data_IF_188279336091
#
_entry.id   IF_188279336091
#
_cell.length_a   1.000
_cell.length_b   1.000
_cell.length_c   1.000
_cell.angle_alpha   90.00
_cell.angle_beta   90.00
_cell.angle_gamma   90.00
#
_symmetry.space_group_name_H-M   'P 1'
#
loop_
_entity.id
_entity.type
_entity.pdbx_description
1 polymer ?
#
# COMPACT_ATOMS: atom_id res chain seq x y z
N UNK A 1 -0.98 38.14 4.50
CA UNK A 1 -0.38 38.23 3.11
C UNK A 1 -1.26 38.89 2.36
N UNK A 2 -1.14 40.02 1.67
CA UNK A 2 -2.06 40.84 0.72
C UNK A 2 -2.22 40.12 -0.72
N UNK A 3 -2.33 39.22 -1.09
CA UNK A 3 -2.75 38.17 -2.64
C UNK A 3 -3.18 39.17 -3.07
N UNK A 4 -4.27 40.15 -3.08
CA UNK A 4 -4.99 40.75 -3.97
C UNK A 4 -4.43 42.38 -4.39
N UNK A 5 -3.00 42.42 -4.25
CA UNK A 5 -2.07 43.58 -5.04
C UNK A 5 -1.55 43.16 -6.02
N UNK A 6 -1.92 41.37 -6.38
CA UNK A 6 -1.00 40.98 -7.64
C UNK A 6 -2.09 41.26 -8.95
N UNK A 7 -1.48 42.34 -9.37
CA UNK A 7 -2.17 42.76 -10.55
C UNK A 7 -1.92 41.18 -11.90
N UNK A 8 -3.21 40.38 -12.07
CA UNK A 8 -2.83 39.96 -13.38
C UNK A 8 -4.42 40.53 -14.13
N UNK A 9 -4.17 40.09 -15.31
CA UNK A 9 -5.04 40.57 -16.55
C UNK A 9 -6.20 39.96 -16.06
N UNK A 10 -7.64 40.82 -15.99
CA UNK A 10 -9.00 40.07 -16.41
C UNK A 10 -9.47 39.18 -17.24
N UNK A 11 -8.96 39.20 -18.27
CA UNK A 11 -9.10 38.70 -19.31
C UNK A 11 -9.06 36.70 -19.37
N UNK A 12 -9.26 36.02 -19.88
CA UNK A 12 -9.17 34.69 -20.05
C UNK A 12 -7.62 34.45 -20.38
N UNK A 13 -6.80 34.28 -19.30
CA UNK A 13 -5.21 33.34 -20.01
C UNK A 13 -4.84 31.85 -20.03
N UNK A 14 -3.92 31.37 -20.79
CA UNK A 14 -3.48 30.03 -20.74
C UNK A 14 -2.36 29.59 -20.14
N UNK A 15 -2.21 28.79 -19.94
CA UNK A 15 -0.90 28.55 -19.01
C UNK A 15 -0.05 27.10 -19.85
N UNK A 16 1.19 27.45 -20.05
CA UNK A 16 2.16 26.54 -20.90
C UNK A 16 1.87 25.45 -20.97
N UNK A 17 2.61 24.49 -21.88
CA UNK A 17 2.30 23.24 -21.55
C UNK A 17 3.58 22.53 -20.60
N UNK A 18 3.43 21.36 -19.95
CA UNK A 18 4.68 20.33 -18.97
C UNK A 18 4.36 21.64 -17.54
N UNK A 19 3.81 22.41 -17.46
CA UNK A 19 3.89 23.38 -16.45
C UNK A 19 3.62 22.17 -14.96
N UNK A 20 3.10 21.61 -15.51
CA UNK A 20 2.66 19.90 -14.52
C UNK A 20 3.10 18.62 -14.88
N UNK A 21 4.21 18.33 -13.53
CA UNK A 21 4.67 17.20 -13.84
C UNK A 21 4.20 16.12 -13.20
N UNK A 22 4.77 14.64 -13.72
CA UNK A 22 4.21 13.25 -12.82
C UNK A 22 5.72 12.86 -12.97
N UNK A 23 6.23 12.27 -11.40
CA UNK A 23 7.44 11.85 -10.92
C UNK A 23 7.29 10.86 -12.19
N UNK A 24 8.46 10.73 -13.03
CA UNK A 24 8.67 9.00 -13.64
C UNK A 24 8.31 7.85 -13.24
N UNK A 25 8.32 7.64 -11.62
CA UNK A 25 8.23 6.99 -11.21
C UNK A 25 6.41 6.29 -11.30
N UNK A 26 5.63 6.94 -11.27
CA UNK A 26 4.69 6.79 -11.35
C UNK A 26 4.38 6.11 -12.75
N UNK A 27 5.01 6.08 -13.82
CA UNK A 27 4.59 5.33 -15.01
C UNK A 27 5.04 4.40 -14.91
N UNK A 28 6.28 3.92 -14.61
CA UNK A 28 6.84 2.48 -14.07
C UNK A 28 6.23 1.37 -13.15
N UNK A 29 5.89 2.60 -12.00
CA UNK A 29 5.45 1.70 -10.69
C UNK A 29 3.76 0.80 -11.07
N UNK A 30 3.16 1.65 -11.53
CA UNK A 30 1.73 0.85 -12.04
C UNK A 30 1.99 0.15 -12.83
N UNK A 31 2.44 -0.22 -13.89
CA UNK A 31 2.55 -1.80 -14.72
C UNK A 31 3.46 -2.51 -13.98
N UNK A 32 4.81 -2.47 -13.19
CA UNK A 32 5.63 -3.00 -12.12
C UNK A 32 4.47 -4.06 -10.89
N UNK A 33 3.86 -3.04 -10.46
CA UNK A 33 2.77 -3.10 -9.06
C UNK A 33 1.30 -4.38 -9.86
N UNK A 34 1.46 -3.90 -10.69
CA UNK A 34 -0.15 -4.55 -11.76
C UNK A 34 0.82 -6.18 -12.29
N UNK A 35 2.16 -6.39 -12.45
CA UNK A 35 2.62 -7.29 -13.30
C UNK A 35 2.82 -8.36 -11.84
N UNK A 36 3.69 -8.01 -10.46
CA UNK A 36 3.64 -8.39 -9.26
C UNK A 36 2.35 -9.20 -8.91
N UNK A 37 1.55 -8.45 -8.87
CA UNK A 37 0.19 -9.01 -8.39
C UNK A 37 -0.59 -10.05 -8.91
N UNK A 38 -0.43 -10.13 -10.96
CA UNK A 38 -0.38 -11.05 -11.94
C UNK A 38 0.05 -12.12 -11.75
N UNK A 39 1.32 -12.22 -11.04
CA UNK A 39 2.09 -13.20 -10.83
C UNK A 39 2.03 -13.95 -9.93
N UNK A 40 1.99 -13.41 -8.59
CA UNK A 40 1.28 -14.03 -6.98
C UNK A 40 -0.30 -14.52 -7.21
N UNK A 41 -0.88 -13.78 -8.04
CA UNK A 41 -1.90 -14.42 -8.44
C UNK A 41 -2.10 -15.72 -9.02
N UNK A 42 -1.16 -15.61 -10.20
CA UNK A 42 -0.97 -17.02 -10.66
C UNK A 42 -0.18 -17.81 -10.09
N UNK A 43 0.96 -17.72 -9.33
CA UNK A 43 1.63 -18.69 -9.25
C UNK A 43 0.88 -18.93 -7.52
N UNK A 44 0.10 -18.79 -6.51
CA UNK A 44 -0.58 -18.84 -5.54
C UNK A 44 -1.93 -18.89 -5.57
N UNK A 45 -2.97 -18.73 -6.40
CA UNK A 45 -4.06 -18.81 -7.22
C UNK A 45 -4.45 -20.08 -7.15
N UNK A 46 -3.96 -20.84 -8.07
CA UNK A 46 -4.37 -22.51 -8.14
C UNK A 46 -4.06 -23.06 -7.08
N UNK A 47 -3.08 -22.93 -6.48
CA UNK A 47 -2.97 -23.98 -5.24
C UNK A 47 -4.38 -23.32 -4.29
N UNK A 48 -4.14 -22.30 -3.77
CA UNK A 48 -5.66 -21.93 -2.99
C UNK A 48 -6.85 -22.40 -3.48
N UNK A 49 -7.19 -22.34 -4.51
CA UNK A 49 -8.61 -22.53 -5.02
C UNK A 49 -8.36 -24.71 -5.01
N UNK A 50 -7.79 -25.05 -5.27
CA UNK A 50 -7.47 -26.55 -5.31
C UNK A 50 -7.62 -26.83 -3.82
N UNK A 51 -7.52 -26.25 -2.83
CA UNK A 51 -6.79 -26.77 -1.53
C UNK A 51 -8.72 -26.28 -0.74
N UNK A 52 -8.91 -25.34 -1.01
CA UNK A 52 -10.47 -24.50 -1.03
C UNK A 52 -11.42 -25.71 -1.33
N UNK A 53 -11.01 -26.12 -2.28
CA UNK A 53 -12.34 -27.56 -2.78
C UNK A 53 -11.80 -28.84 -2.11
N UNK A 54 -10.71 -29.33 -1.86
CA UNK A 54 -10.67 -30.33 -1.04
C UNK A 54 -11.10 -29.92 0.25
N UNK A 55 -10.91 -29.06 1.24
CA UNK A 55 -11.39 -28.33 2.22
C UNK A 55 -12.96 -28.44 2.69
N UNK A 56 -13.96 -28.56 1.49
CA UNK A 56 -15.36 -28.90 1.68
C UNK A 56 -16.04 -30.26 1.84
N UNK A 57 -15.15 -31.08 1.50
CA UNK A 57 -15.62 -32.76 1.44
C UNK A 57 -13.74 -33.71 1.08
N UNK A 58 -13.10 -33.67 2.11
CA UNK A 58 -11.76 -33.76 2.57
C UNK A 58 -11.58 -35.01 3.22
N UNK A 59 -10.92 -36.04 2.55
CA UNK A 59 -10.87 -37.43 2.58
C UNK A 59 -9.42 -38.09 2.69
N UNK A 60 -8.69 -38.40 3.84
CA UNK A 60 -7.53 -38.75 4.35
C UNK A 60 -7.09 -40.09 4.09
N UNK A 61 -5.57 -40.39 3.08
CA UNK A 61 -5.96 -42.04 2.58
C UNK A 61 -4.32 -42.12 3.53
N UNK A 62 -4.95 -43.19 4.02
CA UNK A 62 -3.19 -44.05 4.70
C UNK A 62 -2.34 -44.61 3.80
N UNK A 63 -2.84 -45.28 2.63
CA UNK A 63 -2.00 -45.74 1.99
C UNK A 63 -1.28 -45.37 0.99
N UNK A 64 -0.35 -44.01 0.48
CA UNK A 64 0.17 -43.02 -0.16
C UNK A 64 1.74 -42.93 0.19
N UNK A 65 2.38 -42.32 -0.53
CA UNK A 65 3.53 -41.92 -0.34
C UNK A 65 3.90 -40.09 -0.26
N UNK A 66 4.39 -39.59 0.23
CA UNK A 66 4.61 -38.46 0.47
C UNK A 66 6.41 -38.14 0.76
N UNK A 67 6.98 -37.27 -0.37
CA UNK A 67 8.22 -36.90 -0.47
C UNK A 67 8.11 -35.62 -0.40
N UNK A 68 9.09 -34.82 -0.02
CA UNK A 68 8.61 -33.70 0.28
C UNK A 68 9.88 -32.56 1.53
N UNK A 69 10.20 -31.55 1.39
CA UNK A 69 10.58 -30.70 1.56
C UNK A 69 10.31 -28.89 2.13
N UNK A 70 10.55 -28.28 2.88
CA UNK A 70 10.21 -27.07 3.73
C UNK A 70 11.10 -26.15 3.39
N UNK A 71 11.09 -25.05 2.99
CA UNK A 71 12.08 -23.87 3.12
C UNK A 71 11.39 -22.98 4.06
N UNK A 72 12.10 -22.56 5.29
CA UNK A 72 11.64 -20.74 5.50
C UNK A 72 12.31 -19.97 5.35
N UNK A 73 12.36 -18.99 4.58
CA UNK A 73 12.60 -17.50 4.01
C UNK A 73 12.10 -16.78 4.85
N UNK A 74 13.25 -15.75 5.06
CA UNK A 74 13.19 -14.22 5.73
C UNK A 74 12.48 -14.34 7.18
N UNK A 75 12.37 -15.84 7.86
CA UNK A 75 11.74 -16.41 9.38
C UNK A 75 10.41 -16.13 9.16
N UNK A 76 9.58 -15.87 7.63
CA UNK A 76 8.32 -15.50 8.12
C UNK A 76 7.37 -16.41 6.78
N UNK A 77 8.06 -16.75 5.98
CA UNK A 77 7.79 -17.62 4.31
C UNK A 77 7.84 -18.48 4.57
N UNK A 78 7.17 -19.72 4.72
CA UNK A 78 7.52 -21.06 4.50
C UNK A 78 7.12 -21.42 3.33
N UNK A 79 7.77 -22.14 2.36
CA UNK A 79 7.49 -23.03 1.43
C UNK A 79 7.65 -24.29 1.30
N UNK A 80 7.02 -25.41 1.00
CA UNK A 80 6.40 -26.43 1.69
C UNK A 80 6.13 -27.06 -0.38
N UNK A 81 7.47 -27.95 -0.51
CA UNK A 81 7.01 -28.63 -2.04
C UNK A 81 6.88 -29.85 -1.27
N UNK A 82 6.22 -31.04 -1.95
CA UNK A 82 6.00 -32.31 -1.72
C UNK A 82 5.23 -33.16 -2.97
N UNK A 83 5.96 -33.83 -3.51
CA UNK A 83 5.33 -35.40 -4.20
C UNK A 83 4.58 -36.58 -3.93
N UNK A 84 3.34 -36.76 -3.84
CA UNK A 84 2.39 -37.14 -3.79
C UNK A 84 2.48 -38.69 -4.93
N UNK A 85 2.40 -39.84 -3.89
CA UNK A 85 1.75 -40.51 -4.97
C UNK A 85 0.88 -41.68 -4.11
N UNK A 86 -0.21 -42.02 -4.67
CA UNK A 86 -1.51 -42.94 -4.04
C UNK A 86 -2.35 -43.82 -4.61
N UNK A 87 -2.72 -44.32 -4.79
CA UNK A 87 -3.90 -45.21 -5.42
C UNK A 87 -5.33 -45.19 -4.69
N UNK A 88 -6.36 -44.57 -5.63
CA UNK A 88 -7.41 -44.63 -5.15
C UNK A 88 -8.24 -45.70 -6.04
N UNK A 89 -9.72 -46.35 -5.68
CA UNK A 89 -10.69 -47.00 -6.46
C UNK A 89 -9.96 -47.85 -7.48
N UNK A 90 -8.59 -48.50 -7.71
CA UNK A 90 -7.75 -49.23 -8.40
C UNK A 90 -7.22 -48.29 -8.95
N UNK A 91 -6.93 -46.87 -9.12
CA UNK A 91 -6.09 -45.87 -9.87
C UNK A 91 -5.25 -45.40 -9.68
N UNK A 92 -4.06 -45.37 -9.86
CA UNK A 92 -2.81 -44.66 -9.26
C UNK A 92 -2.22 -42.99 -9.79
N UNK A 93 -2.18 -42.20 -8.77
CA UNK A 93 -2.02 -40.56 -8.96
C UNK A 93 -0.45 -40.49 -8.56
N UNK A 94 0.24 -39.18 -9.42
CA UNK A 94 0.96 -38.53 -8.98
C UNK A 94 0.55 -36.95 -9.16
N UNK A 95 0.91 -36.01 -8.12
CA UNK A 95 0.71 -34.72 -8.07
C UNK A 95 1.85 -34.16 -7.15
N UNK A 96 2.02 -33.04 -7.45
CA UNK A 96 2.91 -32.54 -7.35
C UNK A 96 2.91 -31.08 -6.66
N UNK A 97 2.73 -30.57 -5.12
CA UNK A 97 1.91 -30.08 -4.23
C UNK A 97 3.14 -29.17 -3.78
N UNK A 98 2.98 -27.90 -3.99
CA UNK A 98 3.87 -25.91 -3.18
C UNK A 98 2.75 -25.64 -2.61
N UNK A 99 2.95 -25.45 -1.67
CA UNK A 99 2.19 -24.83 -1.08
C UNK A 99 2.87 -23.58 -0.05
N UNK A 100 2.84 -22.38 0.14
CA UNK A 100 3.74 -21.57 0.81
C UNK A 100 2.51 -20.67 1.76
N UNK A 101 3.38 -20.63 2.50
CA UNK A 101 2.26 -19.72 4.24
C UNK A 101 3.26 -19.46 5.04
N UNK A 102 2.63 -18.45 5.74
CA UNK A 102 2.99 -17.43 6.67
C UNK A 102 3.35 -17.81 8.11
N UNK A 103 3.89 -18.51 8.46
CA UNK A 103 4.53 -19.39 9.56
C UNK A 103 5.82 -18.72 10.54
N UNK A 104 6.07 -18.80 11.59
CA UNK A 104 7.43 -18.80 12.40
C UNK A 104 7.81 -19.39 13.46
N UNK A 105 7.36 -20.79 13.24
CA UNK A 105 7.41 -22.33 13.52
C UNK A 105 8.77 -22.87 12.65
N UNK A 106 9.93 -23.08 13.58
CA UNK A 106 11.51 -23.81 13.01
C UNK A 106 11.38 -25.58 13.23
N UNK A 107 11.01 -26.56 12.26
CA UNK A 107 11.10 -27.88 12.80
C UNK A 107 10.52 -28.17 11.30
N UNK A 108 10.23 -29.99 11.95
CA UNK A 108 9.53 -30.99 10.82
C UNK A 108 8.03 -30.23 10.97
N UNK A 109 7.33 -30.58 9.76
CA UNK A 109 5.85 -30.81 9.94
C UNK A 109 5.09 -31.98 9.54
N UNK A 110 4.59 -32.77 10.62
CA UNK A 110 4.13 -34.03 10.35
C UNK A 110 2.68 -32.98 9.11
N UNK A 111 2.76 -34.05 8.26
CA UNK A 111 1.88 -34.24 7.29
C UNK A 111 1.03 -35.53 6.93
N UNK A 112 -0.58 -35.46 7.05
CA UNK A 112 -1.07 -36.07 5.96
C UNK A 112 -1.13 -36.51 4.49
N UNK A 113 -1.46 -37.59 3.92
CA UNK A 113 -2.32 -37.12 2.54
C UNK A 113 -3.72 -37.31 2.27
N UNK A 114 -4.25 -35.73 1.91
CA UNK A 114 -5.61 -35.71 1.74
C UNK A 114 -6.27 -35.35 0.33
N UNK A 115 -7.25 -36.18 -0.27
CA UNK A 115 -7.49 -35.68 -1.27
C UNK A 115 -9.17 -35.50 -1.29
N UNK A 116 -9.88 -35.24 -2.41
CA UNK A 116 -11.26 -34.28 -2.51
C UNK A 116 -12.28 -35.90 -2.85
N UNK A 117 -12.90 -35.97 -1.88
CA UNK A 117 -13.98 -37.29 -2.00
C UNK A 117 -15.17 -37.12 -2.87
N UNK A 118 -14.88 -36.07 -3.92
CA UNK A 118 -16.05 -35.84 -5.05
C UNK A 118 -15.06 -36.08 -6.21
N UNK A 119 -13.85 -35.42 -6.19
CA UNK A 119 -12.98 -35.51 -7.32
C UNK A 119 -11.18 -35.89 -6.87
N UNK A 120 -11.05 -37.30 -6.89
CA UNK A 120 -9.75 -38.18 -6.33
C UNK A 120 -8.60 -37.29 -7.11
N UNK A 121 -8.52 -36.97 -7.98
CA UNK A 121 -7.62 -35.89 -8.91
C UNK A 121 -7.24 -34.86 -8.33
N UNK A 122 -7.93 -34.61 -7.18
CA UNK A 122 -7.02 -33.04 -6.22
C UNK A 122 -6.73 -33.80 -5.14
N UNK A 123 -5.69 -33.50 -4.99
CA UNK A 123 -4.76 -34.28 -3.50
C UNK A 123 -3.97 -33.02 -3.20
N UNK A 124 -3.72 -32.92 -1.77
CA UNK A 124 -2.85 -31.53 -1.17
C UNK A 124 -2.33 -32.58 -0.28
N UNK A 125 -1.51 -31.58 1.28
CA UNK A 125 -1.47 -32.30 2.15
C UNK A 125 -2.15 -32.18 3.48
N UNK A 126 -2.13 -32.44 4.39
CA UNK A 126 -3.19 -32.19 5.55
C UNK A 126 -2.64 -30.27 6.30
N UNK A 127 -1.00 -29.89 6.27
CA UNK A 127 -0.56 -28.94 5.97
C UNK A 127 -1.06 -27.67 5.58
N UNK A 128 -1.34 -28.27 3.63
CA UNK A 128 -2.28 -26.97 3.63
C UNK A 128 -3.68 -26.83 3.18
N UNK A 129 -4.01 -27.74 3.94
CA UNK A 129 -5.52 -27.32 4.52
C UNK A 129 -5.71 -26.21 5.64
N UNK A 130 -4.72 -27.12 6.49
CA UNK A 130 -3.99 -26.35 7.95
C UNK A 130 -4.07 -24.60 8.02
N UNK A 131 -3.58 -24.57 6.74
CA UNK A 131 -2.68 -23.44 6.24
C UNK A 131 -3.75 -22.33 5.25
N UNK A 132 -4.41 -23.59 4.72
CA UNK A 132 -5.58 -22.43 4.01
C UNK A 132 -5.66 -21.06 4.29
N UNK A 133 -6.39 -20.66 5.18
CA UNK A 133 -6.38 -19.74 5.76
C UNK A 133 -5.70 -18.55 6.18
N UNK A 134 -4.71 -19.00 6.16
CA UNK A 134 -3.55 -18.15 6.60
C UNK A 134 -3.10 -17.79 4.86
N UNK A 135 -2.70 -18.47 4.03
CA UNK A 135 -2.66 -18.62 2.38
C UNK A 135 -3.82 -17.08 1.91
N UNK A 136 -5.15 -18.02 1.96
CA UNK A 136 -6.00 -16.96 1.54
C UNK A 136 -6.04 -15.31 2.28
N UNK A 137 -5.87 -15.54 3.70
CA UNK A 137 -5.52 -13.72 4.01
C UNK A 137 -4.27 -13.39 3.50
N UNK A 138 -3.28 -13.65 3.68
CA UNK A 138 -2.15 -13.42 2.88
C UNK A 138 -1.94 -12.75 1.72
N UNK A 139 -2.82 -13.46 0.45
CA UNK A 139 -2.86 -13.65 -0.53
C UNK A 139 -3.46 -12.37 -0.66
N UNK A 140 -4.92 -12.36 0.18
CA UNK A 140 -5.94 -11.22 0.04
C UNK A 140 -5.22 -9.73 0.45
N UNK A 141 -4.56 -10.05 1.84
CA UNK A 141 -3.92 -8.69 2.13
C UNK A 141 -2.68 -7.92 0.88
N UNK A 142 -2.00 -8.87 0.03
CA UNK A 142 -0.99 -8.48 -1.20
C UNK A 142 -1.75 -7.61 -2.02
N UNK A 143 -2.87 -8.51 -2.44
CA UNK A 143 -3.92 -8.24 -3.43
C UNK A 143 -4.66 -6.91 -3.31
N UNK A 144 -5.11 -6.49 -2.02
CA UNK A 144 -5.75 -5.34 -1.23
C UNK A 144 -4.82 -3.99 -1.36
N UNK A 145 -3.29 -3.94 -0.65
CA UNK A 145 -2.12 -3.11 -0.80
C UNK A 145 -1.78 -3.07 -2.48
N UNK A 146 -1.21 -4.10 -2.96
CA UNK A 146 -1.03 -4.08 -4.21
C UNK A 146 -1.85 -3.12 -5.38
N UNK A 147 -3.43 -3.69 -5.22
CA UNK A 147 -4.23 -3.54 -6.19
C UNK A 147 -4.71 -1.83 -5.97
N UNK A 148 -5.15 -1.86 -4.46
CA UNK A 148 -5.16 -0.32 -4.18
C UNK A 148 -4.28 0.66 -4.23
N UNK A 149 -3.25 -0.22 -3.89
CA UNK A 149 -2.05 1.40 -4.70
C UNK A 149 -2.07 1.56 -5.98
N UNK A 150 -2.32 0.13 -6.62
CA UNK A 150 -1.96 0.48 -8.28
C UNK A 150 -3.19 1.60 -9.02
N UNK A 151 -4.34 1.60 -7.84
CA UNK A 151 -5.47 2.17 -8.28
C UNK A 151 -5.72 3.67 -8.32
N UNK A 152 -4.73 3.76 -6.46
CA UNK A 152 -5.11 5.03 -6.23
C UNK A 152 -3.97 5.90 -6.62
N UNK A 153 -2.83 5.30 -7.44
CA UNK A 153 -1.56 5.68 -8.24
C UNK A 153 -2.68 5.89 -9.50
N UNK A 154 -3.07 5.04 -10.20
CA UNK A 154 -3.88 5.14 -11.51
C UNK A 154 -4.85 6.50 -11.62
N UNK A 155 -5.80 6.93 -10.70
CA UNK A 155 -6.46 8.07 -10.47
C UNK A 155 -5.62 9.05 -10.00
N UNK A 156 -4.50 9.04 -9.51
CA UNK A 156 -3.81 10.54 -9.27
C UNK A 156 -3.02 10.82 -10.77
N UNK A 157 -2.60 9.65 -11.61
CA UNK A 157 -2.21 10.09 -13.24
C UNK A 157 -2.94 10.23 -13.71
N UNK A 158 -4.23 9.67 -13.86
CA UNK A 158 -5.53 10.48 -14.93
C UNK A 158 -6.11 11.23 -14.42
N UNK A 159 -6.14 12.27 -13.53
CA UNK A 159 -6.47 13.44 -12.69
C UNK A 159 -5.50 14.14 -13.25
N UNK A 160 -3.99 14.13 -13.08
CA UNK A 160 -2.80 14.93 -13.56
C UNK A 160 -3.01 14.76 -15.25
N UNK A 161 -3.23 13.70 -15.94
CA UNK A 161 -3.52 14.21 -17.29
C UNK A 161 -4.62 14.85 -17.72
N UNK A 162 -5.50 14.86 -16.80
CA UNK A 162 -6.77 15.45 -17.26
C UNK A 162 -6.80 16.91 -16.94
N UNK A 163 -5.64 17.30 -16.37
CA UNK A 163 -5.37 18.92 -15.82
C UNK A 163 -4.71 19.19 -16.78
N UNK A 164 -3.34 18.69 -17.22
CA UNK A 164 -2.92 18.60 -18.47
C UNK A 164 -3.23 18.84 -20.25
N UNK A 165 -4.45 18.40 -20.22
CA UNK A 165 -5.69 18.78 -21.08
C UNK A 165 -6.10 20.31 -21.02
N UNK A 166 -6.57 20.42 -19.55
CA UNK A 166 -7.64 21.41 -19.06
C UNK A 166 -7.02 22.58 -19.16
N UNK A 167 -5.61 22.66 -18.47
CA UNK A 167 -5.09 23.93 -18.44
C UNK A 167 -4.48 24.84 -19.96
N UNK A 168 -5.12 23.88 -21.09
CA UNK A 168 -4.77 24.45 -22.51
C UNK A 168 -5.73 25.66 -22.65
N UNK A 169 -6.90 25.35 -22.06
CA UNK A 169 -7.96 26.41 -22.32
C UNK A 169 -8.04 27.81 -21.45
N UNK A 170 -8.31 28.73 -22.29
CA UNK A 170 -8.41 29.75 -21.62
C UNK A 170 -9.35 30.39 -20.47
N UNK A 171 -8.70 30.48 -19.50
CA UNK A 171 -9.47 30.75 -17.76
C UNK A 171 -9.07 31.64 -17.83
N UNK A 172 -10.14 32.74 -16.86
CA UNK A 172 -9.68 33.34 -15.28
C UNK A 172 -8.47 32.60 -14.43
N UNK A 173 -7.40 33.58 -14.36
CA UNK A 173 -6.73 32.79 -13.20
C UNK A 173 -6.94 33.23 -11.77
N UNK A 174 -6.66 32.38 -10.89
CA UNK A 174 -6.67 33.27 -9.84
C UNK A 174 -5.45 32.88 -9.11
N UNK A 175 -4.95 34.20 -8.36
CA UNK A 175 -3.37 33.68 -7.40
C UNK A 175 -3.67 33.37 -6.23
N UNK A 176 -2.70 31.84 -5.68
CA UNK A 176 -2.79 31.46 -4.60
C UNK A 176 -1.89 31.07 -3.53
N UNK A 177 -1.18 31.40 -2.81
CA UNK A 177 -0.65 31.11 -2.19
C UNK A 177 -0.32 29.14 -1.71
N UNK A 178 1.10 28.63 -2.00
CA UNK A 178 1.02 27.42 -1.82
C UNK A 178 2.68 26.72 -1.10
N UNK A 179 2.31 26.11 -0.56
CA UNK A 179 3.66 25.31 0.37
C UNK A 179 4.84 24.64 -0.39
N UNK A 180 6.01 25.15 -0.71
CA UNK A 180 7.21 24.35 -1.16
C UNK A 180 7.57 23.28 -0.31
N UNK A 181 7.33 21.98 -0.73
CA UNK A 181 7.91 20.71 0.51
C UNK A 181 8.43 20.44 -0.27
N UNK A 182 9.01 20.04 -1.56
CA UNK A 182 10.69 19.63 -1.37
C UNK A 182 10.93 20.85 -2.64
N UNK A 183 12.20 21.13 -3.00
CA UNK A 183 12.99 21.76 -4.11
C UNK A 183 14.08 20.96 -3.87
N UNK A 184 14.27 20.38 -5.13
CA UNK A 184 15.79 19.35 -5.69
C UNK A 184 16.21 19.86 -6.97
N UNK A 185 17.41 19.83 -7.08
CA UNK A 185 17.92 20.15 -8.23
C UNK A 185 18.31 18.35 -9.22
N UNK A 186 17.87 18.76 -10.31
CA UNK A 186 17.83 17.69 -11.00
C UNK A 186 18.67 17.83 -12.46
N UNK A 187 19.65 17.27 -12.86
CA UNK A 187 20.19 17.57 -14.36
C UNK A 187 19.92 18.79 -14.86
N UNK A 188 20.58 19.90 -13.80
CA UNK A 188 20.39 21.34 -13.83
C UNK A 188 18.98 22.10 -14.64
N UNK A 189 17.71 21.29 -14.11
CA UNK A 189 16.83 21.70 -13.50
C UNK A 189 16.07 21.40 -12.39
N UNK A 190 15.52 22.68 -11.94
CA UNK A 190 14.70 22.49 -10.60
C UNK A 190 13.61 21.35 -10.41
N UNK A 191 13.55 20.80 -9.19
CA UNK A 191 12.31 19.84 -9.74
C UNK A 191 11.93 20.77 -8.20
N UNK A 192 10.58 21.07 -8.16
CA UNK A 192 9.92 21.68 -7.08
C UNK A 192 8.29 20.35 -6.80
N UNK A 193 8.13 20.30 -6.11
CA UNK A 193 7.10 19.61 -5.55
C UNK A 193 6.52 20.56 -3.77
N UNK A 194 4.87 20.73 -4.55
CA UNK A 194 4.68 22.23 -3.81
C UNK A 194 2.90 21.58 -3.22
N UNK A 195 2.14 22.24 -2.61
CA UNK A 195 0.85 21.81 -1.65
C UNK A 195 0.19 22.95 -1.46
N UNK A 196 -1.11 22.53 -2.04
CA UNK A 196 -2.20 23.59 -1.45
C UNK A 196 -3.22 23.56 0.00
N UNK A 197 -2.03 24.31 0.87
CA UNK A 197 -2.23 23.76 2.29
C UNK A 197 -2.16 25.35 2.82
N UNK A 198 -1.72 25.99 2.45
CA UNK A 198 -1.73 27.46 2.98
C UNK A 198 -3.07 28.27 2.98
N UNK A 199 -3.61 28.43 1.86
CA UNK A 199 -4.92 29.16 2.33
C UNK A 199 -6.35 28.81 2.92
N UNK A 200 -7.53 29.50 3.23
CA UNK A 200 -8.48 29.12 3.46
C UNK A 200 -9.50 28.40 2.43
N UNK A 201 -9.75 27.11 2.57
CA UNK A 201 -10.41 26.41 1.38
C UNK A 201 -9.61 25.45 0.55
N UNK A 202 -8.27 25.21 1.10
CA UNK A 202 -7.26 24.26 0.46
C UNK A 202 -7.63 23.02 0.11
N UNK A 203 -7.04 22.42 -0.96
CA UNK A 203 -7.53 21.46 -1.42
C UNK A 203 -6.48 20.25 -0.58
N UNK A 204 -5.43 20.58 -0.17
CA UNK A 204 -4.37 19.83 0.46
C UNK A 204 -3.94 19.23 -0.18
N UNK A 205 -3.89 19.27 -2.02
CA UNK A 205 -3.26 18.53 -2.99
C UNK A 205 -1.79 18.82 -3.62
N UNK A 206 -1.05 17.61 -3.58
CA UNK A 206 0.52 18.15 -3.94
C UNK A 206 0.27 18.10 -5.95
N UNK A 207 1.29 18.85 -5.93
CA UNK A 207 1.82 18.85 -7.23
C UNK A 207 3.26 19.11 -7.55
N UNK A 208 3.69 18.50 -8.73
CA UNK A 208 4.99 18.40 -9.34
C UNK A 208 5.34 19.19 -10.84
N UNK A 209 6.21 19.77 -10.28
CA UNK A 209 7.11 20.94 -11.74
C UNK A 209 8.26 20.78 -11.70
N UNK A 210 8.83 20.67 -13.02
CA UNK A 210 10.51 21.46 -13.46
C UNK A 210 10.16 22.73 -13.73
N UNK A 211 10.85 23.75 -13.44
CA UNK A 211 11.55 24.66 -13.94
C UNK A 211 12.69 24.98 -14.68
N UNK A 212 12.83 25.47 -15.72
CA UNK A 212 14.02 25.82 -16.76
C UNK A 212 15.20 26.22 -16.28
N UNK A 213 16.18 25.82 -16.53
CA UNK A 213 17.52 26.20 -15.92
C UNK A 213 17.40 27.29 -15.71
N UNK A 214 18.39 27.72 -14.30
CA UNK A 214 18.06 28.92 -13.70
C UNK A 214 17.25 29.78 -13.35
N UNK A 215 15.93 29.20 -13.55
CA UNK A 215 14.41 29.56 -13.52
C UNK A 215 14.17 28.89 -11.72
N UNK A 216 13.85 30.61 -10.76
CA UNK A 216 13.37 29.89 -9.36
C UNK A 216 11.88 29.98 -9.20
N UNK A 217 10.97 29.37 -8.30
CA UNK A 217 9.66 29.73 -7.95
C UNK A 217 9.90 31.08 -7.18
N UNK A 218 8.27 32.14 -7.60
CA UNK A 218 7.99 32.75 -6.70
C UNK A 218 7.73 33.11 -5.43
N UNK A 219 9.03 32.98 -4.68
CA UNK A 219 8.71 32.88 -2.82
C UNK A 219 8.17 33.93 -2.52
N UNK A 220 7.52 34.34 -1.61
CA UNK A 220 6.63 35.37 -1.27
C UNK A 220 6.64 35.60 0.99
N UNK A 221 6.72 34.28 1.57
CA UNK A 221 6.78 34.63 2.48
C UNK A 221 7.69 32.78 2.83
N UNK A 222 7.44 32.29 4.19
CA UNK A 222 7.99 31.43 4.79
C UNK A 222 6.65 31.08 6.15
N UNK A 223 6.25 29.90 6.16
CA UNK A 223 5.61 29.42 6.69
C UNK A 223 5.82 28.49 8.54
N UNK A 224 7.22 28.98 9.02
CA UNK A 224 7.80 28.37 9.65
C UNK A 224 7.95 27.20 9.72
N UNK A 225 7.61 26.62 8.71
CA UNK A 225 8.03 25.13 8.22
C UNK A 225 8.07 24.66 6.62
N UNK A 226 7.73 25.44 5.92
CA UNK A 226 7.41 25.30 4.41
C UNK A 226 8.03 26.67 3.91
N UNK A 227 8.49 27.05 2.46
CA UNK A 227 8.36 28.23 2.16
C UNK A 227 7.32 28.22 1.46
N UNK A 228 6.54 29.67 1.26
CA UNK A 228 5.27 29.53 0.50
C UNK A 228 5.60 30.52 -0.80
N UNK A 229 4.99 29.86 -1.73
CA UNK A 229 5.55 30.43 -3.24
C UNK A 229 4.08 30.96 -4.27
N UNK A 230 4.22 31.39 -4.72
CA UNK A 230 3.14 32.06 -5.18
C UNK A 230 2.79 30.90 -6.77
N UNK A 231 1.29 30.51 -6.79
CA UNK A 231 0.93 29.79 -7.86
C UNK A 231 -0.38 30.16 -8.60
N UNK A 232 -1.17 29.90 -9.56
CA UNK A 232 -2.00 30.08 -10.30
C UNK A 232 -3.02 29.18 -10.11
N UNK A 233 -4.46 29.14 -9.85
CA UNK A 233 -5.64 28.19 -9.83
C UNK A 233 -6.55 28.64 -11.11
N UNK A 234 -6.96 27.41 -11.87
CA UNK A 234 -7.58 28.03 -13.03
C UNK A 234 -9.36 27.97 -13.11
N UNK A 235 -9.32 27.40 -11.56
CA UNK A 235 -10.34 27.59 -11.17
C UNK A 235 -11.25 26.05 -11.70
N UNK A 236 -11.25 25.65 -12.99
CA UNK A 236 -11.68 24.56 -13.32
C UNK A 236 -10.84 23.16 -13.06
N UNK A 237 -9.41 23.25 -12.86
CA UNK A 237 -8.49 22.45 -12.38
C UNK A 237 -8.61 21.69 -11.31
N UNK A 238 -7.97 20.79 -10.64
CA UNK A 238 -8.21 19.97 -9.92
C UNK A 238 -6.62 20.28 -8.58
N UNK A 239 -5.99 20.84 -9.83
CA UNK A 239 -4.00 21.41 -9.28
C UNK A 239 -3.93 22.76 -9.44
N UNK A 240 -3.15 23.64 -8.98
CA UNK A 240 -2.78 24.77 -9.29
C UNK A 240 -1.48 24.84 -9.41
N UNK A 241 -0.87 25.89 -10.51
CA UNK A 241 0.39 25.77 -10.85
C UNK A 241 1.22 26.95 -10.69
N UNK A 242 2.45 26.25 -10.12
CA UNK A 242 3.35 27.25 -9.64
C UNK A 242 4.38 28.22 -10.52
N UNK A 243 3.91 29.40 -10.01
CA UNK A 243 4.89 30.21 -10.81
C UNK A 243 6.29 30.65 -10.73
N UNK A 244 7.17 30.72 -11.85
CA UNK A 244 8.07 31.33 -12.14
C UNK A 244 8.85 32.62 -12.18
N UNK A 245 9.76 32.94 -11.81
CA UNK A 245 10.56 34.70 -11.16
C UNK A 245 10.15 35.12 -12.49
N UNK A 246 10.16 34.81 -13.78
CA UNK A 246 9.13 35.96 -14.83
C UNK A 246 8.30 35.59 -15.31
N UNK A 247 7.11 34.70 -14.91
CA UNK A 247 5.83 34.76 -15.22
C UNK A 247 6.01 33.41 -16.18
N UNK A 248 6.66 33.35 -17.10
CA UNK A 248 6.56 32.40 -18.29
C UNK A 248 6.00 31.10 -18.43
N UNK A 249 5.21 30.98 -17.72
CA UNK A 249 4.34 29.78 -17.25
C UNK A 249 2.78 30.17 -17.64
N UNK A 250 2.72 31.81 -18.07
CA UNK A 250 1.72 32.42 -17.68
C UNK A 250 1.53 33.01 -19.48
N UNK A 251 0.62 32.72 -20.33
CA UNK A 251 0.56 33.27 -21.24
C UNK A 251 0.35 34.76 -21.59
N UNK A 252 1.25 35.77 -21.34
CA UNK A 252 0.89 37.14 -20.80
C UNK A 252 1.75 38.29 -22.28
N UNK A 253 1.34 39.25 -22.57
CA UNK A 253 1.83 39.85 -23.47
C UNK A 253 3.26 41.08 -22.58
N UNK A 254 4.04 41.14 -23.63
CA UNK A 254 5.19 42.14 -22.92
C UNK A 254 4.83 42.68 -21.69
N UNK A 255 3.99 43.55 -21.94
CA UNK A 255 3.46 44.63 -21.23
C UNK A 255 2.69 44.35 -19.88
N UNK A 256 1.48 43.32 -20.07
CA UNK A 256 1.24 42.91 -19.05
C UNK A 256 2.14 41.70 -18.03
N UNK A 257 3.09 41.05 -18.71
CA UNK A 257 3.87 40.97 -17.61
C UNK A 257 5.35 41.84 -17.01
N UNK A 258 5.32 42.90 -17.91
CA UNK A 258 6.22 43.98 -17.23
C UNK A 258 5.14 44.44 -15.47
N UNK A 259 4.24 44.50 -16.09
CA UNK A 259 3.04 45.23 -15.26
C UNK A 259 3.19 43.93 -13.69
N UNK A 260 3.34 43.08 -14.52
CA UNK A 260 2.83 41.97 -13.31
C UNK A 260 3.88 41.55 -12.13
N UNK A 261 5.42 41.51 -12.95
CA UNK A 261 6.45 41.49 -12.48
C UNK A 261 6.90 42.74 -11.49
N UNK A 262 6.09 44.12 -11.88
CA UNK A 262 6.41 45.28 -11.00
C UNK A 262 5.18 45.22 -9.68
N UNK A 263 4.02 44.36 -9.36
CA UNK A 263 3.73 44.52 -8.68
C UNK A 263 3.61 43.22 -7.95
N UNK A 264 4.72 42.45 -8.07
CA UNK A 264 5.21 41.24 -7.31
C UNK A 264 6.15 41.21 -6.68
N UNK A 265 7.60 42.15 -7.38
CA UNK A 265 9.09 42.84 -7.04
C UNK A 265 8.65 43.20 -5.68
N UNK A 266 7.98 44.13 -4.79
CA UNK A 266 8.35 44.70 -3.60
C UNK A 266 7.90 43.20 -2.29
N UNK A 267 7.00 42.40 -2.45
CA UNK A 267 7.18 41.36 -1.89
C UNK A 267 8.29 40.00 -1.98
N UNK A 268 8.44 40.35 -3.20
CA UNK A 268 9.79 39.34 -3.45
C UNK A 268 11.03 39.68 -2.58
N UNK A 269 11.17 41.62 -2.41
CA UNK A 269 12.01 41.99 -1.83
C UNK A 269 12.51 42.14 -0.37
N UNK A 270 11.30 41.86 0.04
CA UNK A 270 11.29 41.73 1.82
C UNK A 270 11.61 40.93 2.20
N UNK A 271 11.68 39.46 1.11
CA UNK A 271 12.07 38.43 1.71
C UNK A 271 13.48 38.16 1.85
N UNK A 272 13.91 38.64 0.74
CA UNK A 272 15.40 38.72 0.27
C UNK A 272 16.39 39.69 1.55
N UNK A 273 15.75 40.25 2.30
CA UNK A 273 16.55 40.62 3.50
C UNK A 273 16.24 40.28 4.33
N UNK A 274 15.33 38.76 4.30
CA UNK A 274 15.16 38.06 5.66
C UNK A 274 15.40 36.91 5.51
N UNK A 275 15.61 36.48 3.98
CA UNK A 275 16.21 35.08 3.93
C UNK A 275 17.77 34.79 3.81
N UNK A 276 18.59 36.08 4.37
CA UNK A 276 20.40 35.49 4.35
C UNK A 276 20.64 34.81 5.22
N UNK A 277 19.33 34.17 6.19
CA UNK A 277 19.99 33.18 7.69
C UNK A 277 19.46 31.81 7.84
N UNK A 278 19.05 31.65 6.19
CA UNK A 278 17.86 29.87 6.05
C UNK A 278 18.46 29.38 5.21
N UNK A 279 19.35 29.20 4.08
CA UNK A 279 19.93 28.79 3.11
C UNK A 279 19.89 27.01 3.29
N UNK A 280 20.14 26.83 4.28
CA UNK A 280 20.57 25.18 4.53
C UNK A 280 19.06 24.23 5.53
N UNK A 281 18.28 24.50 5.41
CA UNK A 281 16.80 24.08 6.02
C UNK A 281 16.12 23.47 4.75
N UNK A 282 16.67 23.15 3.45
CA UNK A 282 15.72 22.56 2.91
C UNK A 282 15.95 21.05 2.53
N UNK A 283 16.15 20.54 3.83
CA UNK A 283 16.11 19.00 3.50
C UNK A 283 15.17 18.59 5.09
N UNK A 284 13.97 18.49 4.93
CA UNK A 284 13.21 17.34 5.70
C UNK A 284 11.97 16.89 5.11
N UNK A 285 11.59 15.79 4.65
CA UNK A 285 10.18 15.17 5.57
C UNK A 285 8.87 15.27 5.18
N UNK A 286 8.23 14.26 4.05
CA UNK A 286 6.34 14.55 4.42
C UNK A 286 5.59 14.71 5.86
N UNK A 287 4.43 14.26 5.58
CA UNK A 287 3.53 14.53 6.92
C UNK A 287 4.74 13.66 7.81
N UNK A 288 4.73 14.05 8.56
CA UNK A 288 5.81 14.06 10.04
C UNK A 288 5.23 12.85 10.21
N UNK A 289 6.66 12.33 10.55
CA UNK A 289 6.77 10.67 10.98
C UNK A 289 5.80 10.17 11.91
N UNK A 290 5.80 11.21 13.04
CA UNK A 290 4.78 10.62 13.99
C UNK A 290 3.35 10.89 13.75
N UNK A 291 2.98 11.17 12.60
CA UNK A 291 1.29 11.48 12.30
C UNK A 291 1.22 10.13 11.35
N UNK A 292 2.32 10.00 10.62
CA UNK A 292 2.30 8.64 9.67
C UNK A 292 2.42 7.32 10.82
N UNK A 293 3.47 7.20 11.45
CA UNK A 293 3.30 6.65 12.56
C UNK A 293 2.04 6.30 13.38
N UNK A 294 1.47 7.83 13.63
CA UNK A 294 -0.05 7.20 14.64
C UNK A 294 -0.73 6.58 13.82
N UNK A 295 -0.98 6.99 12.33
CA UNK A 295 -2.60 6.59 11.25
C UNK A 295 -1.18 4.82 11.30
N UNK A 296 -0.40 4.30 11.16
CA UNK A 296 -0.21 2.97 11.15
C UNK A 296 -0.54 2.59 12.45
N UNK A 297 -0.12 2.82 13.35
CA UNK A 297 0.08 2.45 14.45
C UNK A 297 -1.37 1.83 14.95
N UNK A 298 -2.41 3.10 14.99
CA UNK A 298 -3.52 2.65 15.14
C UNK A 298 -4.51 1.93 14.18
N UNK A 299 -3.92 1.39 12.28
CA UNK A 299 -4.31 0.58 11.89
C UNK A 299 -4.16 -0.54 12.25
N UNK A 300 -2.57 -0.80 13.46
CA UNK A 300 -2.24 -1.85 13.59
C UNK A 300 -3.13 -2.31 15.00
N UNK A 301 -2.92 -1.40 15.55
CA UNK A 301 -4.17 -1.63 17.03
C UNK A 301 -5.57 -2.64 16.95
N UNK A 302 -5.82 -1.46 15.61
CA UNK A 302 -7.19 -2.02 14.83
C UNK A 302 -7.01 -4.03 14.57
N UNK A 303 -6.27 -3.79 14.06
CA UNK A 303 -5.87 -5.16 13.31
C UNK A 303 -5.74 -6.47 14.91
N UNK A 304 -4.85 -5.92 15.85
CA UNK A 304 -4.24 -6.46 16.86
C UNK A 304 -6.08 -6.61 17.37
N UNK A 305 -6.64 -5.64 17.55
CA UNK A 305 -8.02 -6.02 18.52
C UNK A 305 -8.79 -6.92 17.45
N UNK A 306 -8.64 -6.72 16.36
CA UNK A 306 -10.10 -7.75 15.12
C UNK A 306 -9.03 -8.83 15.49
N UNK A 307 -7.92 -9.75 15.58
CA UNK A 307 -6.98 -10.39 15.21
C UNK A 307 -7.73 -11.44 16.72
N UNK A 308 -7.22 -10.82 18.02
CA UNK A 308 -7.56 -11.08 19.20
C UNK A 308 -9.15 -11.41 19.67
N UNK A 309 -9.73 -10.37 18.85
CA UNK A 309 -11.17 -10.73 19.06
C UNK A 309 -11.83 -11.70 18.51
N UNK A 310 -11.13 -12.15 17.33
CA UNK A 310 -11.24 -12.97 16.77
C UNK A 310 -11.27 -14.61 17.58
N UNK A 311 -9.90 -14.30 17.95
CA UNK A 311 -9.00 -15.55 18.66
C UNK A 311 -10.10 -16.00 20.19
N UNK A 312 -10.38 -14.92 21.08
CA UNK A 312 -11.26 -14.77 21.73
C UNK A 312 -12.45 -15.66 21.24
N UNK A 313 -13.19 -15.31 20.60
CA UNK A 313 -14.74 -15.90 20.07
C UNK A 313 -14.08 -17.49 19.90
N UNK A 314 -12.91 -17.52 18.97
CA UNK A 314 -12.66 -18.75 18.84
C UNK A 314 -12.39 -19.93 19.87
N UNK A 315 -12.06 -19.40 20.88
CA UNK A 315 -11.61 -20.52 21.70
C UNK A 315 -12.77 -20.47 23.11
N UNK A 316 -13.47 -19.49 23.00
CA UNK A 316 -14.61 -19.46 23.98
C UNK A 316 -15.73 -20.02 23.35
N UNK A 317 -16.14 -19.73 21.36
CA UNK A 317 -17.71 -19.32 21.52
C UNK A 317 -17.91 -20.15 20.24
N UNK A 318 -16.92 -20.93 19.27
CA UNK A 318 -16.41 -21.50 18.42
C UNK A 318 -17.80 -22.67 18.37
N UNK A 319 -18.01 -23.03 17.23
CA UNK A 319 -19.58 -24.27 17.21
C UNK A 319 -17.99 -25.51 16.88
N UNK A 320 -17.22 -25.37 16.65
CA UNK A 320 -16.09 -26.17 16.42
C UNK A 320 -14.55 -26.19 16.44
N UNK A 321 -14.03 -26.65 17.53
CA UNK A 321 -12.58 -26.96 17.38
C UNK A 321 -11.79 -26.69 16.40
N UNK A 322 -12.58 -27.45 15.19
CA UNK A 322 -11.49 -27.14 13.93
C UNK A 322 -11.94 -26.25 12.57
N UNK A 323 -11.50 -25.38 13.88
CA UNK A 323 -11.69 -23.83 13.07
C UNK A 323 -10.11 -23.14 12.22
N UNK A 324 -9.61 -23.70 11.26
CA UNK A 324 -8.37 -23.07 10.70
C UNK A 324 -7.72 -21.91 10.94
N UNK A 325 -8.69 -20.87 10.77
CA UNK A 325 -8.24 -19.59 11.08
C UNK A 325 -7.90 -19.39 12.61
N UNK A 326 -8.75 -20.13 13.44
CA UNK A 326 -8.73 -19.72 14.97
C UNK A 326 -7.75 -20.81 15.45
N UNK A 327 -7.22 -22.31 14.62
CA UNK A 327 -6.11 -22.90 15.14
C UNK A 327 -4.90 -22.31 14.88
N UNK A 328 -4.38 -21.88 13.68
CA UNK A 328 -3.33 -20.66 13.29
C UNK A 328 -3.38 -19.56 14.07
N UNK A 329 -4.11 -19.21 14.54
CA UNK A 329 -3.71 -18.00 15.60
C UNK A 329 -3.41 -18.20 16.70
N UNK A 330 -4.14 -19.56 17.44
CA UNK A 330 -3.67 -20.33 18.50
C UNK A 330 -2.45 -20.44 18.47
N UNK A 331 -1.89 -21.60 17.46
CA UNK A 331 -0.85 -21.82 17.65
C UNK A 331 0.26 -20.60 17.47
N UNK A 332 -0.29 -19.71 16.74
CA UNK A 332 1.18 -18.49 16.49
C UNK A 332 1.28 -17.66 18.53
N UNK A 333 0.17 -18.29 19.30
CA UNK A 333 0.24 -17.01 20.52
C UNK A 333 1.60 -17.67 21.12
N UNK A 334 2.04 -16.42 22.19
CA UNK A 334 2.98 -16.91 23.20
C UNK A 334 2.56 -18.22 23.67
N UNK A 335 3.53 -18.95 23.94
CA UNK A 335 2.96 -20.67 25.04
C UNK A 335 1.56 -20.35 25.74
N UNK A 336 1.98 -19.11 26.74
CA UNK A 336 0.84 -18.88 28.03
C UNK A 336 -0.73 -18.89 27.23
N UNK A 337 -0.43 -18.02 26.37
CA UNK A 337 -1.64 -17.83 25.77
C UNK A 337 -2.26 -18.63 25.26
N UNK A 338 -1.19 -19.50 24.77
CA UNK A 338 -1.78 -21.08 23.18
C UNK A 338 -2.21 -21.75 24.54
N UNK A 339 -1.43 -22.38 25.87
CA UNK A 339 -1.88 -23.20 26.74
C UNK A 339 -3.40 -22.68 27.31
N UNK A 340 -3.58 -21.77 27.69
CA UNK A 340 -4.59 -21.02 27.65
C UNK A 340 -5.95 -21.28 27.05
N UNK A 341 -5.76 -20.89 25.88
CA UNK A 341 -6.61 -21.25 24.43
C UNK A 341 -7.05 -22.78 24.14
N UNK A 342 -5.73 -23.62 24.42
CA UNK A 342 -6.08 -24.66 24.59
C UNK A 342 -7.16 -25.58 25.30
N UNK A 343 -6.51 -25.47 27.11
CA UNK A 343 -7.73 -25.89 27.57
C UNK A 343 -8.83 -24.85 27.91
N UNK A 344 -8.90 -23.60 27.32
CA UNK A 344 -10.90 -23.56 26.47
C UNK A 344 -10.86 -24.12 25.80
N UNK A 345 -10.44 -24.45 24.67
CA UNK A 345 -10.96 -25.32 23.83
C UNK A 345 -11.67 -27.14 24.39
N UNK A 346 -10.69 -27.70 24.68
CA UNK A 346 -10.48 -28.77 25.71
C UNK A 346 -11.35 -29.01 26.86
N UNK A 347 -12.32 -28.05 27.50
CA UNK A 347 -13.44 -27.74 28.43
C UNK A 347 -14.56 -27.84 27.45
N UNK A 348 -14.37 -27.43 26.25
CA UNK A 348 -15.48 -27.40 25.45
C UNK A 348 -15.40 -28.52 24.37
N UNK A 349 -14.73 -29.43 23.70
CA UNK A 349 -14.59 -30.46 22.91
C UNK A 349 -13.54 -31.76 24.12
N UNK A 350 -13.37 -32.01 24.99
CA UNK A 350 -13.18 -32.86 25.71
C UNK A 350 -12.91 -34.21 25.25
N UNK A 351 -14.39 -34.41 24.68
CA UNK A 351 -14.46 -35.95 24.00
C UNK A 351 -13.51 -35.94 22.46
N UNK A 352 -13.37 -35.13 21.85
CA UNK A 352 -12.63 -35.39 20.77
C UNK A 352 -11.09 -34.96 20.85
N UNK A 353 -10.35 -35.62 19.53
CA UNK A 353 -8.78 -35.01 19.05
C UNK A 353 -8.80 -33.92 19.43
N UNK A 354 -7.81 -33.18 19.90
CA UNK A 354 -7.48 -31.50 19.90
C UNK A 354 -7.03 -31.25 18.57
N UNK A 355 -7.46 -30.04 18.63
CA UNK A 355 -7.14 -29.29 16.81
C UNK A 355 -5.70 -29.14 16.56
N UNK A 356 -5.06 -28.81 16.08
CA UNK A 356 -3.62 -28.43 15.79
C UNK A 356 -3.41 -27.41 16.26
N UNK A 357 -1.79 -27.41 16.65
CA UNK A 357 -1.74 -26.55 17.68
C UNK A 357 -2.11 -26.80 19.66
N UNK A 358 -2.32 -27.73 19.50
CA UNK A 358 -3.36 -28.22 20.88
C UNK A 358 -2.73 -29.66 21.30
N UNK A 359 -2.38 -29.78 20.03
CA UNK A 359 -2.16 -31.81 20.50
C UNK A 359 -0.65 -32.09 21.09
N UNK A 360 -0.72 -33.09 21.74
CA UNK A 360 0.66 -33.56 22.38
C UNK A 360 1.53 -34.12 21.24
N UNK A 361 2.32 -35.05 21.71
CA UNK A 361 3.64 -35.92 21.05
C UNK A 361 2.86 -36.83 20.23
N UNK A 362 1.63 -37.21 20.92
CA UNK A 362 0.88 -38.42 19.79
C UNK A 362 0.05 -37.92 19.17
N UNK A 363 -0.13 -36.71 18.69
CA UNK A 363 -1.13 -35.79 17.37
C UNK A 363 -2.83 -36.03 17.85
N UNK A 364 -3.01 -36.69 18.83
CA UNK A 364 -4.36 -36.84 18.93
C UNK A 364 -4.74 -36.33 20.12
N UNK A 365 -3.49 -36.52 21.30
CA UNK A 365 -4.39 -36.21 22.77
C UNK A 365 -4.40 -34.42 22.83
N UNK A 366 -4.82 -33.84 24.08
CA UNK A 366 -4.68 -32.58 24.32
C UNK A 366 -3.04 -32.50 24.85
N UNK A 367 -2.43 -31.59 24.64
CA UNK A 367 -1.67 -30.76 25.03
C UNK A 367 -1.13 -30.53 27.00
#
# INVERSE_FOLDING_TARGET
>A
MNLAQIKLPSRPLSLKRGVISVPAAYYFSIPVLVAILAVMLVAEGPGILRDYQISKYPLEIESGDITGSCKTRKAIFTTCEADLSYEHAGVSYKKDVEVMFVDFHSGDYETGLVISARNPELATISLGLDMLWNRIITLGVFVALLGFGSLAMLFALIRVVRVRLQLRQPAPLTVIPVALTAVAEKRSRLFVTYADTVREGKTKRQSFTHLERGRIPVVVGHTGKHDVALAVWHGKTALPVLLDDQLQRIDLSEQERAQALASIAPMVADQAQEGASSVDAATRKGPGLLRRLGTFAAIVVLIVVAVFGYWLWYVTSAPSQFNSPGMDINNMLPAALNEWGCARLQERFSDGPAPFGCTAADYRSWK
#
